data_IF_820795616106
#
_entry.id   IF_820795616106
#
_cell.length_a   1.000
_cell.length_b   1.000
_cell.length_c   1.000
_cell.angle_alpha   90.00
_cell.angle_beta   90.00
_cell.angle_gamma   90.00
#
_symmetry.space_group_name_H-M   'P 1'
#
loop_
_entity.id
_entity.type
_entity.pdbx_description
1 polymer ?
#
# COMPACT_ATOMS: atom_id res chain seq x y z
N UNK A 1 72.73 15.61 -52.56
CA UNK A 1 72.80 15.92 -51.17
C UNK A 1 71.38 16.55 -50.56
N UNK A 2 70.41 15.87 -50.31
CA UNK A 2 70.08 15.74 -48.71
C UNK A 2 69.73 17.08 -48.41
N UNK A 3 68.18 17.43 -48.07
CA UNK A 3 67.68 17.53 -46.68
C UNK A 3 66.58 17.39 -46.73
N UNK A 4 66.32 17.09 -45.34
CA UNK A 4 65.14 15.98 -44.99
C UNK A 4 63.96 16.45 -44.73
N UNK A 5 62.50 15.93 -45.42
CA UNK A 5 61.55 15.96 -45.09
C UNK A 5 61.06 15.60 -43.52
N UNK A 6 60.42 16.63 -42.55
CA UNK A 6 60.00 16.23 -41.30
C UNK A 6 58.59 16.41 -41.00
N UNK A 7 57.68 15.39 -41.18
CA UNK A 7 56.24 16.00 -41.11
C UNK A 7 55.94 16.28 -39.79
N UNK A 8 55.82 17.23 -39.49
CA UNK A 8 54.67 17.45 -37.87
C UNK A 8 53.36 16.74 -37.91
N UNK A 9 53.00 15.36 -37.22
CA UNK A 9 52.12 14.94 -37.15
C UNK A 9 50.88 15.57 -35.61
N UNK A 10 50.47 16.77 -36.32
CA UNK A 10 49.19 17.31 -35.23
C UNK A 10 48.36 16.02 -34.55
N UNK A 11 47.79 15.76 -33.51
CA UNK A 11 47.21 14.63 -32.56
C UNK A 11 46.22 15.12 -32.64
N UNK A 12 45.13 15.41 -33.34
CA UNK A 12 43.51 15.77 -32.77
C UNK A 12 43.58 15.40 -31.98
N UNK A 13 43.33 15.26 -30.61
CA UNK A 13 42.24 14.63 -29.77
C UNK A 13 41.03 15.32 -30.19
N UNK A 14 40.15 14.13 -30.58
CA UNK A 14 38.67 14.29 -30.47
C UNK A 14 38.40 14.06 -29.14
N UNK A 15 37.48 15.17 -28.54
CA UNK A 15 37.11 14.43 -27.42
C UNK A 15 35.27 14.39 -27.24
N UNK A 16 35.30 12.80 -27.53
CA UNK A 16 34.35 12.00 -27.99
C UNK A 16 33.06 12.46 -26.21
N UNK A 17 32.50 13.75 -26.24
CA UNK A 17 31.35 13.34 -25.85
C UNK A 17 30.58 12.23 -25.74
N UNK A 18 30.40 11.39 -24.79
CA UNK A 18 29.73 9.89 -24.15
C UNK A 18 28.20 10.78 -23.28
N UNK A 19 27.14 11.20 -24.52
CA UNK A 19 25.97 11.60 -24.00
C UNK A 19 26.15 11.29 -22.80
N UNK A 20 25.63 11.28 -21.01
CA UNK A 20 25.31 10.64 -20.12
C UNK A 20 23.71 9.91 -20.58
N UNK A 21 23.94 9.14 -20.14
CA UNK A 21 22.84 8.17 -20.11
C UNK A 21 21.46 9.06 -18.91
N UNK A 22 20.70 9.34 -19.42
CA UNK A 22 19.58 9.95 -18.84
C UNK A 22 19.18 8.97 -17.93
N UNK A 23 18.96 8.63 -16.30
CA UNK A 23 18.59 7.31 -15.91
C UNK A 23 16.94 8.10 -15.88
N UNK A 24 16.45 7.34 -16.92
CA UNK A 24 14.98 7.79 -17.30
C UNK A 24 14.71 7.80 -15.90
N UNK A 25 13.89 9.00 -15.13
CA UNK A 25 12.78 8.51 -14.07
C UNK A 25 11.27 7.88 -14.64
N UNK A 26 11.41 6.48 -13.88
CA UNK A 26 10.79 5.70 -13.92
C UNK A 26 9.17 6.75 -13.91
N UNK A 27 8.03 6.07 -14.53
CA UNK A 27 6.79 6.44 -14.28
C UNK A 27 6.20 7.17 -13.11
N UNK A 28 4.97 7.22 -12.80
CA UNK A 28 4.46 7.46 -11.32
C UNK A 28 3.99 6.17 -11.14
N UNK A 29 3.07 5.71 -11.85
CA UNK A 29 2.68 4.13 -11.82
C UNK A 29 3.68 3.13 -11.82
N UNK A 30 4.64 2.88 -12.68
CA UNK A 30 6.41 2.21 -12.15
C UNK A 30 6.46 2.45 -10.61
N UNK A 31 6.72 3.35 -10.00
CA UNK A 31 7.06 3.82 -8.94
C UNK A 31 5.82 3.39 -8.07
N UNK A 32 4.37 3.31 -8.11
CA UNK A 32 3.61 2.89 -7.58
C UNK A 32 3.86 1.38 -7.31
N UNK A 33 3.78 0.69 -8.51
CA UNK A 33 4.08 -1.06 -8.69
C UNK A 33 5.35 -0.87 -8.03
N UNK A 34 6.37 -0.51 -7.74
CA UNK A 34 7.40 -0.64 -7.12
C UNK A 34 7.12 -0.86 -5.39
N UNK A 35 5.99 0.16 -5.22
CA UNK A 35 5.93 -0.34 -3.43
C UNK A 35 4.80 -0.88 -3.54
N UNK A 36 3.89 -1.37 -4.11
CA UNK A 36 2.83 -2.62 -4.23
C UNK A 36 3.80 -4.12 -3.85
N UNK A 37 4.75 -3.68 -4.59
CA UNK A 37 5.36 -5.40 -4.58
C UNK A 37 6.55 -5.32 -3.68
N UNK A 38 6.98 -4.25 -2.92
CA UNK A 38 8.07 -4.07 -1.76
C UNK A 38 6.76 -4.12 -0.73
N UNK A 39 5.76 -3.81 -0.72
CA UNK A 39 4.65 -4.10 0.66
C UNK A 39 4.52 -5.37 0.37
N UNK A 40 3.97 -6.08 -0.43
CA UNK A 40 3.72 -7.69 -0.32
C UNK A 40 4.79 -8.92 -0.15
N UNK A 41 5.83 -8.37 -0.60
CA UNK A 41 7.05 -8.95 0.34
C UNK A 41 6.92 -9.14 1.44
N UNK A 42 6.78 -7.67 1.96
CA UNK A 42 7.20 -7.49 3.13
C UNK A 42 6.21 -7.80 4.45
N UNK A 43 4.98 -8.02 3.44
CA UNK A 43 3.87 -8.08 4.63
C UNK A 43 3.64 -9.85 4.58
N UNK A 44 3.92 -10.91 3.30
CA UNK A 44 3.58 -11.81 3.26
C UNK A 44 4.59 -12.96 3.14
N UNK A 45 6.01 -12.60 2.80
CA UNK A 45 7.51 -13.29 2.73
C UNK A 45 8.00 -12.81 3.72
N UNK A 46 8.46 -11.81 4.27
CA UNK A 46 9.38 -11.67 5.23
C UNK A 46 9.17 -12.01 6.51
N UNK A 47 10.07 -12.41 7.37
CA UNK A 47 10.35 -13.26 8.85
C UNK A 47 9.33 -11.93 9.54
N UNK A 48 8.68 -12.33 10.79
CA UNK A 48 7.91 -11.18 11.82
C UNK A 48 8.89 -10.02 12.36
N UNK A 49 9.93 -10.68 12.72
CA UNK A 49 10.89 -10.03 13.45
C UNK A 49 11.57 -9.08 12.80
N UNK A 50 11.43 -9.00 11.31
CA UNK A 50 12.16 -8.14 10.21
C UNK A 50 11.15 -6.67 9.52
N UNK A 51 9.66 -7.51 9.72
CA UNK A 51 9.00 -6.30 9.22
C UNK A 51 8.53 -5.12 9.39
N UNK A 52 8.74 -4.99 11.11
CA UNK A 52 9.12 -3.22 11.25
C UNK A 52 9.67 -2.31 10.76
N UNK A 53 11.32 -3.34 10.76
CA UNK A 53 12.34 -2.26 10.16
C UNK A 53 11.63 -2.14 8.61
N UNK A 54 11.78 -2.91 7.95
CA UNK A 54 11.49 -3.04 6.89
C UNK A 54 9.98 -2.17 6.12
N UNK A 55 8.85 -2.17 7.05
CA UNK A 55 7.93 -1.09 6.69
C UNK A 55 8.67 0.10 7.40
N UNK A 56 8.94 0.48 8.37
CA UNK A 56 9.56 1.59 8.48
C UNK A 56 10.61 2.40 7.16
N UNK A 57 11.70 1.40 7.21
CA UNK A 57 12.00 1.92 5.20
C UNK A 57 11.27 2.14 4.13
N UNK A 58 10.51 1.12 3.77
CA UNK A 58 9.30 1.22 2.97
C UNK A 58 8.81 2.79 2.76
N UNK A 59 8.36 3.53 4.20
CA UNK A 59 7.56 4.39 4.48
C UNK A 59 7.98 5.78 4.12
N UNK A 60 9.51 5.58 4.14
CA UNK A 60 9.93 6.66 4.01
C UNK A 60 10.48 7.08 2.77
N UNK A 61 10.32 5.54 1.57
CA UNK A 61 10.29 5.66 0.27
C UNK A 61 8.92 6.07 -0.58
N UNK A 62 8.04 5.41 0.31
CA UNK A 62 6.49 6.36 -0.46
C UNK A 62 6.75 7.51 -0.01
N UNK A 63 6.66 8.02 1.23
CA UNK A 63 6.98 9.77 1.38
C UNK A 63 7.21 10.22 0.62
N UNK A 64 8.76 9.92 0.09
CA UNK A 64 9.06 10.82 -0.92
C UNK A 64 8.78 10.55 -2.71
N UNK A 65 7.65 9.86 -2.61
CA UNK A 65 7.09 9.83 -3.80
C UNK A 65 6.09 10.88 -3.84
N UNK A 66 4.99 10.50 -2.78
CA UNK A 66 3.63 11.73 -2.29
C UNK A 66 4.55 13.12 -2.47
N UNK A 67 5.28 13.12 -1.43
CA UNK A 67 6.06 14.73 -1.87
C UNK A 67 6.39 15.04 -3.28
N UNK A 68 7.13 14.23 -3.95
CA UNK A 68 7.13 14.66 -5.33
C UNK A 68 6.18 14.75 -5.76
N UNK A 69 4.65 14.12 -5.95
CA UNK A 69 3.60 14.10 -6.72
C UNK A 69 2.26 14.62 -5.90
N UNK A 70 2.70 16.04 -5.67
CA UNK A 70 1.28 16.95 -4.80
C UNK A 70 -0.06 17.03 -6.09
N UNK A 71 -0.81 16.95 -5.35
CA UNK A 71 -2.27 16.51 -6.35
C UNK A 71 -2.59 15.47 -6.55
N UNK A 72 -1.82 14.18 -6.10
CA UNK A 72 -1.70 13.01 -6.73
C UNK A 72 -2.63 12.15 -5.43
N UNK A 73 -3.72 11.43 -5.48
CA UNK A 73 -4.32 10.78 -4.80
C UNK A 73 -4.00 9.00 -4.42
N UNK A 74 -3.39 8.35 -5.38
CA UNK A 74 -2.55 7.18 -5.72
C UNK A 74 -1.02 7.19 -4.60
N UNK A 75 -0.02 8.33 -4.92
CA UNK A 75 1.06 8.04 -3.59
C UNK A 75 0.64 8.26 -2.35
N UNK A 76 -0.53 8.69 -2.07
CA UNK A 76 -1.08 9.32 -0.75
C UNK A 76 -1.94 7.95 -0.12
N UNK A 77 -2.57 7.09 -1.18
CA UNK A 77 -3.32 6.10 -0.46
C UNK A 77 -2.32 4.73 -0.35
N UNK A 78 -0.98 4.66 -1.03
CA UNK A 78 0.26 3.69 -0.76
C UNK A 78 0.54 4.01 0.32
N UNK A 79 1.19 5.12 0.63
CA UNK A 79 1.62 6.01 1.80
C UNK A 79 0.98 5.65 3.26
N UNK A 80 -0.81 6.03 3.13
CA UNK A 80 -1.06 5.53 4.49
C UNK A 80 -1.21 3.98 4.51
N UNK A 81 -1.19 2.84 3.19
CA UNK A 81 -1.45 1.79 3.61
C UNK A 81 -0.42 0.97 4.15
N UNK A 82 1.03 1.69 3.61
CA UNK A 82 2.49 1.42 4.32
C UNK A 82 2.40 1.47 5.64
N UNK A 83 2.23 2.76 5.85
CA UNK A 83 2.41 3.41 7.28
C UNK A 83 1.39 2.70 8.17
N UNK A 84 0.59 2.61 7.91
CA UNK A 84 -1.13 1.53 8.83
C UNK A 84 -0.43 0.18 8.89
N UNK A 85 0.33 -0.37 7.91
CA UNK A 85 1.07 -1.82 8.02
C UNK A 85 2.08 -1.68 9.29
N UNK A 86 3.04 -0.53 9.12
CA UNK A 86 3.78 -0.30 10.05
C UNK A 86 3.56 -0.33 11.35
N UNK A 87 2.42 0.51 11.20
CA UNK A 87 2.00 0.89 12.61
C UNK A 87 1.77 -0.87 13.39
N UNK A 88 1.00 -1.49 12.53
CA UNK A 88 0.27 -2.87 13.10
C UNK A 88 1.77 -3.85 13.69
N UNK A 89 2.38 -3.78 12.85
CA UNK A 89 4.10 -4.52 13.25
C UNK A 89 4.47 -3.76 14.37
N UNK A 90 4.42 -2.62 14.73
CA UNK A 90 4.93 -1.71 15.61
C UNK A 90 4.43 -1.80 17.10
N UNK A 91 3.14 -1.81 16.73
CA UNK A 91 2.03 -1.74 18.11
C UNK A 91 2.42 -0.89 19.23
N UNK A 92 1.17 -1.51 19.87
CA UNK A 92 1.79 -0.08 21.35
C UNK A 92 1.69 1.09 21.11
N UNK A 93 2.06 1.53 22.31
CA UNK A 93 2.35 3.63 22.12
C UNK A 93 2.69 3.72 20.86
N UNK A 94 4.25 3.50 20.26
CA UNK A 94 4.54 3.55 19.14
C UNK A 94 3.71 3.67 17.78
N UNK A 95 2.36 2.71 17.99
CA UNK A 95 1.47 2.88 16.51
C UNK A 95 0.77 4.34 17.12
N UNK A 96 0.23 4.60 18.19
CA UNK A 96 -0.64 5.90 17.70
C UNK A 96 -0.04 6.95 16.92
N UNK A 97 0.72 7.21 16.57
CA UNK A 97 1.34 8.72 15.86
C UNK A 97 1.47 8.03 14.35
N UNK A 98 1.67 6.48 14.24
CA UNK A 98 1.64 6.01 12.93
C UNK A 98 0.28 6.11 12.43
N UNK A 99 -0.63 5.69 13.27
CA UNK A 99 -1.97 5.64 12.61
C UNK A 99 -3.03 6.98 12.21
N UNK A 100 -2.87 7.85 13.09
CA UNK A 100 -2.80 9.66 12.76
C UNK A 100 -2.55 9.93 11.49
N UNK A 101 -1.03 9.24 11.18
CA UNK A 101 -0.33 10.15 9.63
C UNK A 101 -1.30 9.07 8.86
N UNK A 102 -1.17 7.91 9.07
CA UNK A 102 -2.00 7.40 7.66
C UNK A 102 -3.61 7.62 8.24
N UNK A 103 -4.37 7.89 8.89
CA UNK A 103 -5.69 9.08 8.76
C UNK A 103 -5.92 9.74 7.82
N UNK A 104 -4.70 10.70 8.07
CA UNK A 104 -4.60 11.90 7.49
C UNK A 104 -4.41 12.08 5.99
N UNK A 105 -3.20 10.89 5.79
CA UNK A 105 -2.55 10.10 4.29
C UNK A 105 -4.09 10.06 3.47
N UNK A 106 -4.90 8.99 4.18
CA UNK A 106 -6.37 9.02 3.55
C UNK A 106 -7.12 9.54 3.08
N UNK A 107 -7.44 10.74 4.13
CA UNK A 107 -8.30 11.51 4.49
C UNK A 107 -7.90 12.98 3.37
N UNK A 108 -6.56 13.16 3.72
CA UNK A 108 -5.63 13.90 2.29
C UNK A 108 -6.26 13.17 0.29
N UNK A 109 -6.17 11.67 0.62
CA UNK A 109 -6.09 11.05 -0.49
C UNK A 109 -7.46 11.15 -1.22
N UNK A 110 -8.42 10.71 -0.33
CA UNK A 110 -9.90 11.06 -0.47
C UNK A 110 -10.86 12.62 -0.86
N UNK A 111 -9.92 13.18 -0.26
CA UNK A 111 -10.03 15.00 -0.95
C UNK A 111 -9.96 14.91 -1.93
N UNK A 112 -8.85 14.71 -2.60
CA UNK A 112 -8.05 14.51 -4.17
C UNK A 112 -8.83 14.38 -5.16
N UNK A 113 -8.93 12.13 -5.11
CA UNK A 113 -9.62 11.78 -5.72
C UNK A 113 -9.96 10.54 -4.78
N UNK A 114 -11.23 10.47 -4.12
CA UNK A 114 -11.42 8.66 -3.50
C UNK A 114 -11.83 7.56 -4.43
N UNK A 115 -11.67 8.07 -5.57
CA UNK A 115 -12.05 6.43 -6.43
C UNK A 115 -11.07 5.72 -7.13
N UNK A 116 -9.98 6.82 -7.07
CA UNK A 116 -8.72 5.96 -7.71
C UNK A 116 -8.46 4.43 -6.69
N UNK A 117 -7.83 3.78 -7.72
CA UNK A 117 -7.48 2.24 -6.96
C UNK A 117 -8.74 1.42 -6.38
N UNK A 118 -10.04 1.84 -7.33
CA UNK A 118 -10.91 1.50 -6.71
C UNK A 118 -11.39 1.64 -5.13
N UNK A 119 -11.02 3.01 -4.86
CA UNK A 119 -11.82 3.57 -3.04
C UNK A 119 -10.59 2.67 -2.35
N UNK A 120 -9.23 2.10 -2.63
CA UNK A 120 -8.43 1.54 -1.78
C UNK A 120 -8.38 2.61 -0.23
N UNK A 121 -8.67 3.93 -0.55
CA UNK A 121 -8.44 4.47 0.60
C UNK A 121 -9.83 4.67 1.39
N UNK A 122 -11.11 4.84 0.94
CA UNK A 122 -11.83 3.84 1.76
C UNK A 122 -12.14 3.37 2.55
N UNK A 123 -11.54 1.96 2.16
CA UNK A 123 -11.55 0.82 2.80
C UNK A 123 -10.48 1.00 3.78
N UNK A 124 -9.07 1.31 3.26
CA UNK A 124 -8.12 1.03 4.13
C UNK A 124 -8.48 2.19 5.37
N UNK A 125 -9.00 3.29 5.35
CA UNK A 125 -9.16 4.22 6.72
C UNK A 125 -10.58 3.76 7.16
N UNK A 126 -11.48 2.93 6.72
CA UNK A 126 -12.64 2.25 7.45
C UNK A 126 -11.89 1.02 8.53
N UNK A 127 -10.94 0.19 7.71
CA UNK A 127 -9.70 -0.36 8.77
C UNK A 127 -9.76 0.33 9.99
N UNK A 128 -8.61 1.26 9.52
CA UNK A 128 -8.12 2.10 10.98
C UNK A 128 -9.12 2.58 12.24
N UNK A 129 -10.88 2.93 11.85
CA UNK A 129 -11.56 3.69 12.47
C UNK A 129 -12.06 2.51 13.64
N UNK A 130 -12.19 0.80 13.14
CA UNK A 130 -12.26 -0.26 13.85
C UNK A 130 -11.21 -0.59 15.02
N UNK A 131 -10.28 -0.59 14.22
CA UNK A 131 -8.78 -1.21 14.86
C UNK A 131 -8.34 -0.54 15.97
N UNK A 132 -8.57 0.79 15.58
CA UNK A 132 -7.70 1.94 16.29
C UNK A 132 -8.79 2.26 17.64
N UNK A 133 -8.43 2.28 18.84
CA UNK A 133 -9.55 2.50 20.03
C UNK A 133 -9.83 4.26 20.05
N UNK A 134 -11.08 4.32 20.65
CA UNK A 134 -11.91 5.35 20.22
C UNK A 134 -11.51 6.67 21.49
N UNK A 135 -11.87 7.64 21.62
CA UNK A 135 -11.80 8.72 22.42
C UNK A 135 -11.76 8.57 23.95
N UNK A 136 -10.56 8.99 24.32
CA UNK A 136 -9.66 9.92 24.05
C UNK A 136 -8.43 9.79 23.41
N UNK A 137 -8.04 7.96 23.68
CA UNK A 137 -6.71 7.76 23.32
C UNK A 137 -6.44 7.96 21.61
N UNK A 138 -7.38 7.02 20.70
CA UNK A 138 -7.65 7.31 19.46
C UNK A 138 -8.83 8.42 19.14
N UNK A 139 -9.24 7.62 17.60
CA UNK A 139 -9.76 8.10 16.80
C UNK A 139 -11.02 7.04 16.44
N UNK A 140 -11.30 5.92 17.10
CA UNK A 140 -12.13 4.97 16.11
C UNK A 140 -13.05 5.26 16.83
N UNK A 141 -14.66 4.49 15.63
CA UNK A 141 -15.68 4.54 15.36
C UNK A 141 -16.08 3.43 14.27
N UNK A 142 -17.27 2.55 15.08
CA UNK A 142 -17.34 1.73 14.31
C UNK A 142 -18.35 2.27 12.91
N UNK A 143 -19.32 2.99 13.52
CA UNK A 143 -19.88 3.56 12.58
C UNK A 143 -19.13 3.95 11.41
N UNK A 144 -18.05 4.95 11.22
CA UNK A 144 -17.68 5.65 10.72
C UNK A 144 -16.74 4.50 9.75
N UNK A 145 -16.17 3.30 10.60
CA UNK A 145 -15.83 2.23 9.79
C UNK A 145 -16.79 1.41 9.16
N UNK A 146 -18.13 1.51 9.65
CA UNK A 146 -18.98 0.71 8.35
C UNK A 146 -19.49 1.94 7.45
N UNK A 147 -19.16 3.19 7.69
CA UNK A 147 -19.86 3.86 6.50
C UNK A 147 -18.69 3.85 5.67
N UNK A 148 -17.59 4.00 5.71
CA UNK A 148 -16.55 4.11 4.89
C UNK A 148 -16.26 2.29 4.31
N UNK A 149 -16.50 1.43 4.58
CA UNK A 149 -15.71 -0.09 4.32
C UNK A 149 -17.43 -0.01 3.36
N UNK A 150 -18.26 0.70 3.27
CA UNK A 150 -19.78 -0.34 2.16
C UNK A 150 -19.24 0.56 1.49
N UNK A 151 -18.61 1.93 1.48
CA UNK A 151 -18.23 3.02 0.15
C UNK A 151 -17.14 2.27 -0.38
N UNK A 152 -16.40 1.51 0.32
CA UNK A 152 -15.55 0.81 -0.77
C UNK A 152 -16.00 -0.17 -1.29
N UNK A 153 -16.92 -1.61 -0.31
CA UNK A 153 -17.62 -2.05 -1.58
C UNK A 153 -18.14 -1.24 -2.38
N UNK A 154 -18.72 -0.51 -2.43
CA UNK A 154 -19.54 -0.03 -3.67
C UNK A 154 -18.96 0.45 -5.02
N UNK A 155 -17.71 1.14 -4.22
CA UNK A 155 -16.80 0.96 -5.52
C UNK A 155 -16.10 -0.15 -6.03
N UNK A 156 -15.96 -1.60 -5.75
CA UNK A 156 -14.94 -2.17 -5.77
C UNK A 156 -15.89 -3.77 -4.85
N UNK A 157 -17.32 -4.02 -5.30
CA UNK A 157 -18.39 -4.81 -4.89
C UNK A 157 -17.53 -6.38 -4.89
N UNK A 158 -16.87 -7.13 -5.69
CA UNK A 158 -15.96 -7.91 -6.40
C UNK A 158 -14.30 -7.87 -5.96
N UNK A 159 -13.91 -7.14 -5.25
CA UNK A 159 -12.48 -6.78 -5.25
C UNK A 159 -12.29 -7.69 -3.58
N UNK A 160 -11.23 -8.20 -3.93
CA UNK A 160 -10.29 -9.17 -2.80
C UNK A 160 -10.40 -8.85 -0.78
N UNK A 161 -9.86 -7.34 -1.39
CA UNK A 161 -9.55 -5.98 0.01
C UNK A 161 -11.32 -5.68 0.54
N UNK A 162 -11.37 -5.17 -0.01
CA UNK A 162 -13.00 -4.96 0.43
C UNK A 162 -14.05 -5.61 1.06
N UNK A 163 -14.05 -7.02 0.49
CA UNK A 163 -15.03 -8.59 1.08
C UNK A 163 -13.76 -8.76 2.11
N UNK A 164 -12.71 -8.59 2.25
CA UNK A 164 -12.12 -9.22 3.14
C UNK A 164 -12.04 -8.13 4.64
N UNK A 165 -12.02 -7.11 3.84
CA UNK A 165 -11.92 -6.43 5.43
C UNK A 165 -13.71 -5.81 6.49
N UNK A 166 -14.29 -6.10 5.22
CA UNK A 166 -15.45 -6.16 5.67
C UNK A 166 -16.14 -7.05 6.61
N UNK A 167 -15.99 -8.57 5.61
CA UNK A 167 -15.91 -9.58 6.60
C UNK A 167 -15.19 -9.75 7.77
N UNK A 168 -14.05 -9.16 8.37
CA UNK A 168 -13.09 -9.06 9.38
C UNK A 168 -13.74 -7.93 10.28
N UNK A 169 -14.64 -7.04 9.69
CA UNK A 169 -15.33 -5.65 10.43
C UNK A 169 -16.47 -6.37 11.03
N UNK A 170 -17.19 -7.11 9.92
CA UNK A 170 -18.33 -8.00 10.29
C UNK A 170 -18.09 -8.95 11.83
N UNK A 171 -17.29 -9.66 11.38
CA UNK A 171 -16.99 -10.58 12.61
C UNK A 171 -16.58 -10.23 13.80
N UNK A 172 -15.40 -8.88 13.71
CA UNK A 172 -15.39 -8.02 15.16
C UNK A 172 -16.48 -7.47 15.97
N UNK A 173 -17.61 -7.52 14.76
CA UNK A 173 -18.76 -6.94 15.31
C UNK A 173 -19.53 -7.76 15.89
N UNK A 174 -19.21 -8.90 16.00
CA UNK A 174 -20.02 -10.23 16.72
C UNK A 174 -21.13 -10.55 15.17
N UNK A 175 -20.97 -10.24 14.14
CA UNK A 175 -22.26 -10.92 12.87
C UNK A 175 -21.39 -12.05 12.15
N UNK A 176 -21.13 -12.53 12.77
CA UNK A 176 -20.44 -14.35 12.06
C UNK A 176 -20.86 -14.78 11.01
N UNK A 177 -22.77 -14.43 11.22
CA UNK A 177 -23.46 -15.67 9.97
C UNK A 177 -22.87 -14.09 8.66
N UNK A 178 -22.73 -12.65 8.73
CA UNK A 178 -22.77 -12.41 7.59
C UNK A 178 -21.37 -12.15 7.33
N UNK A 179 -20.35 -12.17 8.38
CA UNK A 179 -18.96 -12.26 7.77
C UNK A 179 -18.92 -13.28 6.76
N UNK A 180 -19.50 -14.79 7.15
CA UNK A 180 -19.05 -16.03 6.30
C UNK A 180 -19.10 -15.52 4.46
N UNK A 181 -20.34 -14.98 4.37
CA UNK A 181 -20.82 -14.54 3.45
C UNK A 181 -19.60 -13.22 2.46
N UNK A 182 -18.82 -11.85 3.04
CA UNK A 182 -18.08 -11.48 2.60
C UNK A 182 -16.40 -11.84 2.09
N UNK A 183 -16.32 -12.82 3.68
CA UNK A 183 -15.15 -13.62 3.49
C UNK A 183 -15.33 -14.43 2.31
N UNK A 184 -16.53 -15.24 1.62
CA UNK A 184 -15.98 -16.45 0.67
C UNK A 184 -16.21 -15.42 -0.28
N UNK A 185 -16.87 -14.18 -0.87
CA UNK A 185 -16.74 -13.12 -1.80
C UNK A 185 -14.77 -13.30 -1.89
N UNK A 186 -14.30 -12.64 -0.95
CA UNK A 186 -13.02 -12.11 -0.80
C UNK A 186 -12.17 -13.61 -1.06
N UNK A 187 -12.40 -14.86 -0.76
CA UNK A 187 -11.60 -15.90 -1.48
C UNK A 187 -11.69 -16.03 -2.88
N UNK A 188 -13.11 -15.98 -3.23
CA UNK A 188 -13.43 -16.17 -5.05
C UNK A 188 -13.26 -15.03 -5.61
N UNK A 189 -12.48 -14.12 -4.99
CA UNK A 189 -12.55 -12.78 -6.35
C UNK A 189 -11.36 -13.09 -6.88
N UNK A 190 -11.39 -12.33 -7.95
CA UNK A 190 -10.96 -11.90 -9.81
C UNK A 190 -8.71 -12.18 -9.09
N UNK A 191 -8.58 -12.90 -9.58
CA UNK A 191 -7.08 -12.35 -8.82
C UNK A 191 -6.47 -11.35 -9.99
N UNK A 192 -6.17 -10.42 -9.30
CA UNK A 192 -5.05 -8.98 -9.58
C UNK A 192 -4.23 -9.34 -10.31
N UNK A 193 -3.86 -8.97 -11.95
CA UNK A 193 -2.49 -8.96 -12.31
C UNK A 193 -1.15 -8.56 -11.74
N UNK A 194 -0.43 -8.87 -11.45
CA UNK A 194 1.06 -8.69 -11.02
C UNK A 194 0.72 -8.42 -9.45
N UNK A 195 -0.29 -8.78 -8.78
CA UNK A 195 -0.40 -8.78 -6.97
C UNK A 195 -0.44 -10.39 -6.55
N UNK A 196 -0.22 -11.73 -6.79
CA UNK A 196 0.14 -12.75 -7.04
C UNK A 196 0.22 -13.02 -5.57
N UNK A 197 1.37 -12.69 -4.53
CA UNK A 197 1.68 -12.47 -3.63
C UNK A 197 0.65 -11.82 -2.86
N UNK A 198 0.51 -10.34 -3.19
CA UNK A 198 -0.89 -10.21 -2.09
C UNK A 198 -2.21 -10.93 -1.89
N UNK A 199 -2.40 -11.22 -3.05
CA UNK A 199 -3.66 -12.09 -3.51
C UNK A 199 -3.64 -13.46 -2.85
N UNK A 200 -2.56 -14.39 -3.03
CA UNK A 200 -1.76 -15.56 -2.41
C UNK A 200 -2.24 -15.22 -0.78
N UNK A 201 -1.72 -14.67 -0.11
CA UNK A 201 -1.67 -14.06 1.28
C UNK A 201 -2.97 -13.41 1.62
N UNK A 202 -3.60 -12.88 1.20
CA UNK A 202 -5.06 -12.39 1.65
C UNK A 202 -5.96 -13.35 1.63
N UNK A 203 -6.15 -14.30 0.18
CA UNK A 203 -6.74 -15.25 0.24
C UNK A 203 -6.45 -16.50 1.84
N UNK A 204 -5.23 -16.44 2.00
CA UNK A 204 -4.96 -17.49 2.89
C UNK A 204 -6.01 -16.98 4.59
N UNK A 205 -5.12 -15.32 4.69
CA UNK A 205 -5.97 -14.74 6.07
C UNK A 205 -7.18 -14.62 5.87
N UNK A 206 -8.23 -15.13 4.49
CA UNK A 206 -9.54 -15.22 4.22
C UNK A 206 -10.35 -15.95 5.20
N UNK A 207 -9.29 -17.23 4.61
CA UNK A 207 -9.75 -18.58 4.90
C UNK A 207 -9.64 -18.78 6.54
N UNK A 208 -8.73 -18.39 6.96
CA UNK A 208 -8.33 -17.89 8.51
C UNK A 208 -9.78 -17.73 9.53
N UNK A 209 -10.24 -16.35 8.84
CA UNK A 209 -11.45 -15.66 9.48
C UNK A 209 -12.21 -16.22 8.87
N UNK A 210 -12.67 -16.90 8.04
CA UNK A 210 -13.74 -17.72 7.79
C UNK A 210 -14.39 -19.25 8.46
N UNK A 211 -12.64 -19.70 8.65
CA UNK A 211 -12.95 -21.00 9.71
C UNK A 211 -13.55 -19.90 11.06
N UNK A 212 -12.79 -19.06 11.91
CA UNK A 212 -13.24 -17.98 12.96
C UNK A 212 -15.00 -18.20 12.89
N UNK A 213 -15.02 -18.02 12.15
CA UNK A 213 -16.56 -16.69 11.84
C UNK A 213 -17.27 -18.15 11.81
N UNK A 214 -16.75 -19.42 11.69
CA UNK A 214 -18.26 -20.48 11.30
C UNK A 214 -17.82 -21.46 12.70
N UNK A 215 -16.79 -21.08 13.74
CA UNK A 215 -16.73 -21.26 14.90
C UNK A 215 -17.65 -20.35 15.90
N UNK A 216 -18.19 -19.29 15.68
CA UNK A 216 -18.72 -18.58 16.24
C UNK A 216 -20.33 -18.50 15.84
N UNK A 217 -20.39 -19.30 15.02
CA UNK A 217 -22.07 -19.36 15.07
C UNK A 217 -22.44 -20.36 15.87
#
# INVERSE_FOLDING_TARGET
>A
MLFAVAFALALAVTLVLVPGRAVQAGTLEEAITELQHDWEVIRYQTPAAERERRFEALSAKAHKLSEAHPGRSEPLVWEGIIVSSWAAERGGLGALGLVKQAKSLYEAAIAIDGKVLDGSAYNSLGVLYYKVPGWPIGFGSDDKARELLQQALALNPDGIDPNFFYGEYLLESNQPAEAIRYLERAIAAPPRPGRQIADTGRREEARELLQRARQQM
#
